data_IF_636892372112
#
_entry.id   IF_636892372112
#
_cell.length_a   1.000
_cell.length_b   1.000
_cell.length_c   1.000
_cell.angle_alpha   90.00
_cell.angle_beta   90.00
_cell.angle_gamma   90.00
#
_symmetry.space_group_name_H-M   'P 1'
#
loop_
_entity.id
_entity.type
_entity.pdbx_description
1 polymer ?
#
# COMPACT_ATOMS: atom_id res chain seq x y z
N UNK A 1 18.35 7.30 1.63
CA UNK A 1 18.40 5.71 1.81
C UNK A 1 16.59 6.00 1.25
N UNK A 2 16.59 5.54 -0.14
CA UNK A 2 14.98 4.85 -0.80
C UNK A 2 15.24 3.65 -0.15
N UNK A 3 13.99 3.48 0.54
CA UNK A 3 13.64 2.13 0.63
C UNK A 3 13.33 1.36 -0.21
N UNK A 4 13.36 0.03 -0.02
CA UNK A 4 12.86 -1.01 -1.28
C UNK A 4 11.19 -0.98 -0.85
N UNK A 5 10.40 -1.22 -1.54
CA UNK A 5 8.69 -1.64 -1.19
C UNK A 5 8.79 -2.82 -0.40
N UNK A 6 7.96 -2.47 0.72
CA UNK A 6 7.56 -3.81 1.71
C UNK A 6 6.85 -4.79 1.53
N UNK A 7 6.56 -5.01 0.21
CA UNK A 7 5.78 -5.72 -0.02
C UNK A 7 6.58 -7.15 -1.21
N UNK A 8 7.35 -6.56 -2.10
CA UNK A 8 7.88 -7.18 -2.92
C UNK A 8 9.49 -6.73 -2.99
N UNK A 9 10.05 -6.19 -2.48
CA UNK A 9 11.30 -6.28 -2.30
C UNK A 9 12.15 -6.35 -3.33
N UNK A 10 11.41 -5.23 -4.33
CA UNK A 10 12.33 -5.63 -5.80
C UNK A 10 12.25 -3.90 -6.14
N UNK A 11 11.53 -3.37 -5.95
CA UNK A 11 11.24 -1.88 -6.63
C UNK A 11 11.57 -0.80 -5.32
N UNK A 12 11.79 0.22 -5.54
CA UNK A 12 12.11 1.36 -4.81
C UNK A 12 10.39 1.66 -4.10
N UNK A 13 10.39 1.89 -2.82
CA UNK A 13 8.98 2.46 -2.47
C UNK A 13 8.96 3.90 -2.93
N UNK A 14 7.56 4.44 -3.27
CA UNK A 14 7.61 5.70 -3.88
C UNK A 14 6.05 6.52 -3.09
N UNK A 15 5.69 5.39 -2.64
CA UNK A 15 4.13 5.97 -1.90
C UNK A 15 4.37 5.49 -0.25
N UNK A 16 3.58 6.29 0.98
CA UNK A 16 3.25 5.30 2.21
C UNK A 16 1.79 5.58 2.31
N UNK A 17 1.70 3.91 2.68
CA UNK A 17 0.22 3.88 3.01
C UNK A 17 0.11 4.39 4.67
N UNK A 18 -1.40 5.21 4.41
CA UNK A 18 -1.93 6.19 5.03
C UNK A 18 -2.68 5.49 6.16
N UNK A 19 -2.77 4.13 6.12
CA UNK A 19 -2.98 2.96 7.06
C UNK A 19 -2.57 2.37 7.75
N UNK A 20 -1.73 2.07 7.39
CA UNK A 20 -0.38 1.14 8.12
C UNK A 20 1.18 1.64 7.68
N UNK A 21 1.43 2.73 7.76
CA UNK A 21 2.66 2.94 7.20
C UNK A 21 3.76 2.24 6.46
N UNK A 22 3.33 1.43 5.77
CA UNK A 22 4.17 0.91 5.06
C UNK A 22 4.30 1.51 3.82
N UNK A 23 5.50 1.51 3.35
CA UNK A 23 6.03 1.97 1.99
C UNK A 23 6.60 0.67 1.08
N UNK A 24 5.62 1.45 -0.22
CA UNK A 24 5.12 0.44 -1.60
C UNK A 24 5.55 1.37 -2.87
N UNK A 25 6.04 0.51 -3.45
CA UNK A 25 6.11 1.15 -4.88
C UNK A 25 5.05 1.57 -5.85
N UNK A 26 4.66 1.92 -6.94
CA UNK A 26 3.20 2.31 -7.84
C UNK A 26 2.48 1.08 -7.93
N UNK A 27 2.75 -0.09 -8.10
CA UNK A 27 2.45 -1.19 -8.57
C UNK A 27 1.38 -1.84 -7.10
N UNK A 28 2.28 -1.22 -6.48
CA UNK A 28 1.26 -1.69 -5.07
C UNK A 28 0.52 -0.67 -3.94
N UNK A 29 0.29 0.12 -4.54
CA UNK A 29 0.05 1.52 -3.94
C UNK A 29 -1.57 1.39 -4.95
N UNK A 30 -2.68 1.50 -3.94
CA UNK A 30 -3.96 1.99 -4.40
C UNK A 30 -3.91 3.63 -4.49
N UNK A 31 -3.77 4.56 -5.53
CA UNK A 31 -4.06 5.29 -5.82
C UNK A 31 -5.36 6.40 -5.14
N UNK A 32 -6.72 5.13 -5.73
CA UNK A 32 -7.80 5.73 -5.53
C UNK A 32 -8.42 5.81 -4.00
N UNK A 33 -7.84 4.59 -3.35
CA UNK A 33 -8.07 4.85 -1.80
C UNK A 33 -6.85 5.44 -1.36
N UNK A 34 -5.23 5.46 -1.61
CA UNK A 34 -4.06 5.99 -0.85
C UNK A 34 -3.63 4.89 0.01
N UNK A 35 -3.85 3.92 -0.18
CA UNK A 35 -3.52 2.57 0.64
C UNK A 35 -2.83 1.59 -0.36
N UNK A 36 -1.85 0.78 0.55
CA UNK A 36 -1.15 -0.39 0.00
C UNK A 36 -1.90 -1.40 -0.61
N UNK A 37 -2.06 -2.32 -1.34
CA UNK A 37 -2.82 -2.87 -1.77
C UNK A 37 -3.28 -4.39 -0.61
N UNK A 38 -2.74 -4.24 0.22
CA UNK A 38 -2.62 -5.25 1.16
C UNK A 38 -4.14 -4.79 2.24
N UNK A 39 -3.88 -3.85 2.81
CA UNK A 39 -4.62 -2.40 3.30
C UNK A 39 -6.25 -2.50 2.36
N UNK A 40 -6.28 -2.07 1.24
CA UNK A 40 -7.05 -2.17 0.20
C UNK A 40 -8.23 -3.25 -0.23
N UNK A 41 -7.47 -4.34 0.21
CA UNK A 41 -8.16 -5.70 -0.05
C UNK A 41 -8.51 -6.07 1.57
N UNK A 42 -7.81 -5.43 2.25
CA UNK A 42 -8.48 -5.82 4.07
C UNK A 42 -9.87 -5.00 4.39
N UNK A 43 -9.71 -3.89 3.70
CA UNK A 43 -11.20 -3.27 3.52
C UNK A 43 -12.20 -3.82 3.28
N UNK A 44 -12.93 -4.46 3.88
CA UNK A 44 -13.97 -5.41 3.29
C UNK A 44 -15.05 -4.26 3.16
N UNK A 45 -15.27 -4.29 1.86
CA UNK A 45 -16.25 -3.24 1.52
C UNK A 45 -17.99 -3.60 1.75
N UNK A 46 -18.30 -4.75 2.02
CA UNK A 46 -19.14 -5.88 3.15
C UNK A 46 -19.33 -5.61 4.61
N UNK A 47 -18.43 -5.36 5.26
CA UNK A 47 -18.09 -5.64 7.28
C UNK A 47 -18.58 -3.67 6.83
N UNK A 48 -18.30 -3.11 6.06
CA UNK A 48 -18.39 -1.50 6.47
C UNK A 48 -20.13 -0.61 6.97
N UNK A 49 -20.79 -1.33 7.35
CA UNK A 49 -21.99 -0.77 7.92
C UNK A 49 -22.29 -1.71 8.62
#
# INVERSE_FOLDING_TARGET
MSGLCEVCHIREARYVCRLCGRRVCEEHFDREKGLCVICSSSLCELCGV
#
